data_IF_558470739628
#
_entry.id   IF_558470739628
#
_cell.length_a   1.000
_cell.length_b   1.000
_cell.length_c   1.000
_cell.angle_alpha   90.00
_cell.angle_beta   90.00
_cell.angle_gamma   90.00
#
_symmetry.space_group_name_H-M   'P 1'
#
loop_
_entity.id
_entity.type
_entity.pdbx_description
1 polymer ?
#
# COMPACT_ATOMS: atom_id res chain seq x y z
N UNK A 1 -18.75 -13.04 -2.58
CA UNK A 1 -18.32 -14.76 -1.94
C UNK A 1 -16.80 -14.03 -1.56
N UNK A 2 -16.48 -13.04 -1.83
CA UNK A 2 -15.32 -13.16 -1.66
C UNK A 2 -14.87 -12.49 -0.43
N UNK A 3 -15.99 -11.20 0.15
CA UNK A 3 -16.20 -10.99 1.61
C UNK A 3 -16.35 -11.86 2.58
N UNK A 4 -16.83 -12.91 2.44
CA UNK A 4 -17.29 -14.03 3.67
C UNK A 4 -15.93 -14.26 4.15
N UNK A 5 -15.13 -14.80 2.85
CA UNK A 5 -13.47 -15.39 3.54
C UNK A 5 -12.26 -14.66 3.95
N UNK A 6 -12.65 -13.52 3.80
CA UNK A 6 -11.63 -12.01 4.69
C UNK A 6 -12.06 -12.58 6.06
N UNK A 7 -13.86 -12.25 6.50
CA UNK A 7 -13.90 -12.25 7.62
C UNK A 7 -14.26 -13.35 8.26
N UNK A 8 -14.22 -14.66 8.05
CA UNK A 8 -13.91 -15.96 7.99
C UNK A 8 -12.02 -16.28 9.54
N UNK A 9 -11.61 -15.74 8.37
CA UNK A 9 -9.95 -15.81 9.18
C UNK A 9 -9.38 -14.39 9.96
N UNK A 10 -10.77 -13.70 10.45
CA UNK A 10 -10.29 -12.32 11.56
C UNK A 10 -11.27 -13.24 12.67
N UNK A 11 -12.44 -14.22 12.67
CA UNK A 11 -12.92 -14.19 13.25
C UNK A 11 -12.28 -15.53 14.44
N UNK A 12 -11.57 -16.12 14.43
CA UNK A 12 -10.69 -17.17 15.18
C UNK A 12 -9.36 -16.84 15.84
N UNK A 13 -9.66 -15.01 16.12
CA UNK A 13 -8.55 -14.19 16.82
C UNK A 13 -9.19 -13.81 18.10
N UNK A 14 -9.37 -14.50 18.99
CA UNK A 14 -9.61 -13.88 20.44
C UNK A 14 -7.96 -13.55 21.31
N UNK A 15 -7.82 -12.31 20.55
CA UNK A 15 -6.69 -12.41 21.05
C UNK A 15 -6.21 -10.67 21.12
N UNK A 16 -6.11 -9.94 22.10
CA UNK A 16 -6.09 -8.44 22.21
C UNK A 16 -5.33 -8.11 21.25
N UNK A 17 -5.87 -7.08 20.39
CA UNK A 17 -5.00 -6.28 19.14
C UNK A 17 -3.89 -5.46 19.98
N UNK A 18 -2.80 -6.19 19.78
CA UNK A 18 -1.58 -5.42 20.22
C UNK A 18 -1.35 -4.06 20.04
N UNK A 19 -0.89 -3.36 21.23
CA UNK A 19 -1.59 -1.85 20.97
C UNK A 19 -0.42 -1.59 19.85
N UNK A 20 -1.31 -0.68 18.81
CA UNK A 20 -0.90 0.03 17.21
C UNK A 20 0.60 0.83 17.83
N UNK A 21 1.78 0.34 17.60
CA UNK A 21 2.94 1.46 17.40
C UNK A 21 2.31 2.82 16.88
N UNK A 22 2.23 4.07 17.50
CA UNK A 22 2.27 5.08 17.33
C UNK A 22 2.59 5.50 15.86
N UNK A 23 2.06 5.56 14.53
CA UNK A 23 2.16 6.26 13.40
C UNK A 23 1.77 8.14 13.13
N UNK A 24 3.09 8.77 12.90
CA UNK A 24 2.58 10.45 12.60
C UNK A 24 1.64 10.66 11.74
N UNK A 25 2.05 9.74 10.71
CA UNK A 25 1.11 10.13 9.35
C UNK A 25 0.89 8.72 8.81
N UNK A 26 -0.63 8.66 7.87
CA UNK A 26 -1.21 7.25 8.22
C UNK A 26 -2.31 8.01 6.87
N UNK A 27 -1.79 7.49 5.53
CA UNK A 27 -2.77 8.40 4.49
C UNK A 27 -3.94 7.10 5.02
N UNK A 28 -5.46 7.53 4.33
CA UNK A 28 -6.34 7.13 3.99
C UNK A 28 -7.25 7.12 3.12
N UNK A 29 -6.84 6.26 2.02
CA UNK A 29 -7.69 6.15 0.95
C UNK A 29 -9.07 5.63 0.11
N UNK A 30 -9.59 6.47 -0.48
CA UNK A 30 -11.02 5.81 -0.76
C UNK A 30 -10.72 5.03 -1.96
N UNK A 31 -11.39 3.65 -2.09
CA UNK A 31 -11.33 3.05 -2.88
C UNK A 31 -12.98 2.45 -3.81
N UNK A 32 -12.97 2.38 -4.99
CA UNK A 32 -13.95 2.11 -5.41
C UNK A 32 -14.37 0.67 -4.89
N UNK A 33 -13.62 -0.28 -4.65
CA UNK A 33 -13.93 -1.54 -4.78
C UNK A 33 -13.13 -1.73 -3.92
N UNK A 34 -13.57 -2.50 -2.63
CA UNK A 34 -12.85 -2.64 -1.18
C UNK A 34 -12.29 -4.39 -1.19
N UNK A 35 -13.11 -4.56 -1.84
CA UNK A 35 -12.56 -6.43 -2.13
C UNK A 35 -11.44 -6.58 -2.89
N UNK A 36 -11.39 -5.64 -4.17
CA UNK A 36 -10.41 -5.68 -4.89
C UNK A 36 -9.37 -5.20 -4.47
N UNK A 37 -9.41 -3.62 -3.60
CA UNK A 37 -8.41 -3.21 -3.20
C UNK A 37 -7.53 -4.19 -2.25
N UNK A 38 -8.33 -5.06 -1.37
CA UNK A 38 -7.60 -5.67 0.16
C UNK A 38 -6.74 -6.74 -0.92
N UNK A 39 -7.53 -7.58 -2.10
CA UNK A 39 -6.75 -8.74 -2.68
C UNK A 39 -5.15 -7.84 -3.19
N UNK A 40 -5.22 -6.66 -4.03
CA UNK A 40 -4.56 -6.01 -4.43
C UNK A 40 -3.62 -5.71 -3.24
N UNK A 41 -3.75 -4.93 -1.99
CA UNK A 41 -3.32 -5.25 -1.04
C UNK A 41 -2.24 -5.89 -0.28
N UNK A 42 -3.65 -6.95 0.12
CA UNK A 42 -3.05 -7.58 1.17
C UNK A 42 -2.14 -8.79 0.42
N UNK A 43 -3.17 -9.59 -0.64
CA UNK A 43 -2.53 -11.29 -0.95
C UNK A 43 -1.51 -10.91 -2.60
N UNK A 44 -1.84 -10.04 -3.12
CA UNK A 44 -0.98 -9.53 -4.32
C UNK A 44 0.81 -8.64 -3.74
N UNK A 45 0.56 -7.55 -3.19
CA UNK A 45 1.56 -7.24 -2.21
C UNK A 45 2.26 -7.55 -0.75
N UNK A 46 1.51 -8.46 -0.03
CA UNK A 46 1.47 -8.47 1.24
C UNK A 46 1.43 -7.58 2.51
N UNK A 47 0.76 -6.53 2.30
CA UNK A 47 0.27 -5.96 3.19
C UNK A 47 -0.26 -6.82 4.45
N UNK A 48 -0.39 -6.42 5.28
CA UNK A 48 -1.25 -7.38 6.93
C UNK A 48 -2.02 -6.36 7.33
N UNK A 49 -3.31 -7.08 7.75
CA UNK A 49 -4.28 -6.28 8.58
C UNK A 49 -4.04 -6.05 9.80
N UNK A 50 -3.91 -4.73 10.12
CA UNK A 50 -3.74 -4.73 11.75
C UNK A 50 -5.07 -4.42 12.41
N UNK A 51 -6.04 -4.18 11.71
CA UNK A 51 -7.71 -3.96 12.10
C UNK A 51 -8.75 -3.47 10.99
N UNK A 52 -9.71 -4.17 11.09
CA UNK A 52 -10.73 -3.72 9.96
C UNK A 52 -12.17 -3.40 11.11
N UNK A 53 -13.21 -2.65 10.29
CA UNK A 53 -14.18 -2.67 10.98
C UNK A 53 -15.56 -3.56 10.48
N UNK A 54 -15.92 -4.26 11.31
CA UNK A 54 -16.89 -4.85 10.30
C UNK A 54 -18.61 -3.99 10.13
N UNK A 55 -18.85 -2.94 10.52
CA UNK A 55 -19.92 -2.06 10.03
C UNK A 55 -19.41 -1.60 8.87
N UNK A 56 -18.37 -1.57 8.01
CA UNK A 56 -18.04 -0.77 7.34
C UNK A 56 -16.91 -1.34 6.36
N UNK A 57 -17.21 -0.98 4.95
CA UNK A 57 -16.01 -1.45 4.19
C UNK A 57 -14.61 -0.74 4.61
N UNK A 58 -14.05 -1.09 5.52
CA UNK A 58 -12.34 -0.35 6.02
C UNK A 58 -12.10 -1.30 6.38
N UNK A 59 -10.05 -1.02 6.37
CA UNK A 59 -9.06 -1.79 6.65
C UNK A 59 -7.87 -0.63 7.19
N UNK A 60 -6.89 -0.95 8.35
CA UNK A 60 -5.97 -0.46 8.22
C UNK A 60 -4.80 -1.37 8.15
N UNK A 61 -3.96 -1.03 7.32
CA UNK A 61 -3.09 -2.08 7.09
C UNK A 61 -1.88 -1.45 7.21
N UNK A 62 -0.05 -2.07 7.02
CA UNK A 62 0.89 -2.11 7.16
C UNK A 62 1.70 -3.20 6.60
N UNK A 63 2.56 -2.25 5.73
CA UNK A 63 3.98 -3.35 4.96
C UNK A 63 5.01 -2.44 5.53
N UNK A 64 5.54 -3.44 6.44
CA UNK A 64 6.77 -2.78 7.52
C UNK A 64 6.41 -2.01 8.74
N UNK A 65 7.05 -0.60 8.29
CA UNK A 65 6.79 0.58 8.94
C UNK A 65 5.40 1.38 8.11
N UNK A 66 5.26 1.18 7.04
CA UNK A 66 5.00 1.68 6.04
C UNK A 66 3.31 1.48 6.58
N UNK A 67 1.96 2.36 6.83
CA UNK A 67 0.67 2.42 7.07
C UNK A 67 -0.38 3.08 6.29
N UNK A 68 -1.33 2.22 5.94
CA UNK A 68 -2.06 3.19 5.11
C UNK A 68 -3.58 2.58 5.82
N UNK A 69 -4.61 3.43 5.62
CA UNK A 69 -6.46 2.85 5.84
C UNK A 69 -6.51 3.14 4.29
N UNK A 70 -7.39 2.14 4.08
CA UNK A 70 -8.27 2.13 3.18
C UNK A 70 -9.99 2.05 3.02
N UNK A 71 -11.04 2.76 2.61
CA UNK A 71 -12.29 2.98 3.00
C UNK A 71 -13.02 3.08 1.83
N UNK A 72 -14.44 2.49 1.73
CA UNK A 72 -15.22 3.10 0.80
C UNK A 72 -16.81 3.55 0.80
N UNK A 73 -16.54 4.78 0.51
CA UNK A 73 -18.31 5.43 1.05
C UNK A 73 -17.60 5.72 2.18
N UNK A 74 -16.34 6.00 2.66
CA UNK A 74 -16.94 6.66 3.91
C UNK A 74 -15.71 7.92 4.14
N UNK A 75 -14.98 7.81 3.42
CA UNK A 75 -13.98 8.61 3.28
C UNK A 75 -13.94 10.23 2.96
N UNK A 76 -13.24 11.11 3.63
CA UNK A 76 -12.75 12.81 3.48
C UNK A 76 -12.65 12.95 2.37
N UNK A 77 -13.46 13.41 1.57
CA UNK A 77 -13.37 13.70 -0.16
C UNK A 77 -13.98 15.06 -0.02
N UNK A 78 -13.32 16.03 -0.83
CA UNK A 78 -13.10 17.80 -1.06
C UNK A 78 -13.78 17.83 -2.76
N UNK A 79 -14.57 16.57 -3.10
CA UNK A 79 -15.23 17.02 -4.27
C UNK A 79 -15.20 15.61 -5.15
N UNK A 80 -15.92 15.36 -6.18
CA UNK A 80 -15.71 14.06 -7.10
C UNK A 80 -14.58 13.00 -7.64
N UNK A 81 -14.61 12.03 -6.84
CA UNK A 81 -13.00 11.35 -7.50
C UNK A 81 -13.11 10.60 -8.61
N UNK A 82 -12.61 11.28 -9.84
CA UNK A 82 -12.07 10.55 -11.54
C UNK A 82 -10.83 9.55 -11.21
N UNK A 83 -11.09 8.54 -11.89
CA UNK A 83 -9.67 8.04 -12.05
C UNK A 83 -9.11 8.31 -13.02
N UNK A 84 -7.67 8.23 -12.83
CA UNK A 84 -6.60 7.53 -12.09
C UNK A 84 -6.78 8.63 -10.70
N UNK A 85 -7.10 7.89 -8.86
CA UNK A 85 -6.99 8.39 -7.83
C UNK A 85 -5.96 8.96 -7.59
N UNK A 86 -5.99 9.75 -6.69
CA UNK A 86 -4.08 10.60 -6.33
C UNK A 86 -3.26 11.21 -7.27
N UNK A 87 -4.23 11.53 -8.33
CA UNK A 87 -3.03 12.44 -9.31
C UNK A 87 -2.73 13.53 -8.24
N UNK A 88 -1.01 13.43 -8.64
CA UNK A 88 -0.52 14.22 -8.09
C UNK A 88 0.29 13.71 -6.54
N UNK A 89 -0.05 12.87 -6.24
CA UNK A 89 0.83 11.88 -4.95
C UNK A 89 0.92 10.25 -5.04
N UNK A 90 2.52 10.36 -4.97
CA UNK A 90 2.87 8.87 -4.59
C UNK A 90 3.01 8.69 -3.00
N UNK A 91 2.88 7.70 -2.78
CA UNK A 91 3.54 7.21 -1.56
C UNK A 91 5.07 6.24 -1.60
N UNK A 92 5.40 6.77 -1.04
CA UNK A 92 7.16 5.74 -0.95
C UNK A 92 7.06 4.87 -0.08
N UNK A 93 7.39 3.36 -0.20
CA UNK A 93 7.48 2.54 0.78
C UNK A 93 8.73 2.15 0.45
N UNK A 94 9.74 2.32 1.73
CA UNK A 94 10.90 1.62 1.83
C UNK A 94 10.86 0.10 1.66
N UNK A 95 11.70 -0.76 1.45
CA UNK A 95 11.70 -2.03 1.59
C UNK A 95 13.13 -2.19 1.44
N UNK A 96 13.38 -3.45 1.80
CA UNK A 96 14.79 -4.29 2.11
C UNK A 96 15.27 -4.32 0.51
N UNK A 97 14.57 -4.95 -0.35
CA UNK A 97 14.43 -5.42 -1.35
C UNK A 97 13.72 -5.40 -2.56
N UNK A 98 13.80 -4.37 -3.59
CA UNK A 98 12.56 -3.90 -4.71
C UNK A 98 12.01 -5.33 -5.42
N UNK A 99 12.92 -6.31 -5.65
CA UNK A 99 12.97 -7.38 -6.33
C UNK A 99 11.84 -8.46 -6.04
N UNK A 100 11.73 -8.45 -4.24
CA UNK A 100 10.86 -9.31 -3.99
C UNK A 100 9.37 -8.70 -4.14
N UNK A 101 9.35 -7.35 -4.44
CA UNK A 101 7.60 -6.51 -4.75
C UNK A 101 7.49 -6.83 -6.43
N UNK A 102 8.52 -6.77 -6.96
CA UNK A 102 8.34 -7.00 -8.53
C UNK A 102 7.83 -8.72 -8.71
N UNK A 103 8.69 -9.63 -8.07
CA UNK A 103 8.30 -11.02 -8.49
C UNK A 103 6.52 -11.52 -7.51
N UNK A 104 6.05 -10.54 -5.95
CA UNK A 104 5.01 -10.93 -6.50
C UNK A 104 3.80 -10.36 -7.50
N UNK A 105 3.94 -9.07 -7.61
CA UNK A 105 3.04 -8.21 -8.79
C UNK A 105 3.18 -9.23 -10.09
N UNK A 106 4.60 -9.55 -10.89
CA UNK A 106 4.51 -10.30 -11.99
C UNK A 106 3.90 -11.69 -11.79
N UNK A 107 3.93 -12.56 -10.78
CA UNK A 107 3.05 -13.74 -10.09
C UNK A 107 1.83 -13.56 -10.46
N UNK A 108 1.62 -12.02 -9.60
CA UNK A 108 -0.29 -11.59 -9.68
C UNK A 108 -0.64 -11.53 -11.20
N UNK A 109 0.57 -11.51 -11.82
CA UNK A 109 -0.08 -10.80 -13.62
C UNK A 109 -0.30 -9.40 -12.86
N UNK A 110 -0.14 -8.78 -12.00
CA UNK A 110 -0.25 -7.13 -11.82
C UNK A 110 0.23 -6.31 -12.67
N UNK A 111 0.10 -5.32 -13.48
CA UNK A 111 1.25 -4.25 -14.90
C UNK A 111 2.02 -3.07 -13.86
N UNK A 112 3.11 -3.08 -13.68
CA UNK A 112 3.70 -2.27 -12.72
C UNK A 112 3.53 -1.09 -14.11
N UNK A 113 3.44 0.01 -13.48
CA UNK A 113 3.79 1.76 -13.63
C UNK A 113 5.16 2.41 -14.21
N UNK A 114 5.93 2.13 -13.35
CA UNK A 114 7.48 1.92 -14.03
C UNK A 114 8.35 0.69 -13.54
N UNK A 115 8.98 0.32 -14.12
CA UNK A 115 9.93 -1.09 -13.81
C UNK A 115 11.13 -0.61 -13.25
N UNK A 116 11.69 -1.49 -12.43
CA UNK A 116 12.73 -1.41 -11.71
C UNK A 116 14.14 -0.52 -12.29
N UNK A 117 14.61 0.59 -11.59
CA UNK A 117 15.24 1.73 -11.96
C UNK A 117 16.19 2.21 -11.23
N UNK A 118 17.48 2.32 -11.25
CA UNK A 118 18.60 3.01 -10.29
C UNK A 118 18.47 4.68 -10.29
N UNK A 119 18.19 5.08 -9.21
CA UNK A 119 18.07 6.64 -9.31
C UNK A 119 19.20 7.36 -8.53
N UNK A 120 19.60 8.70 -8.65
CA UNK A 120 20.70 9.32 -7.88
C UNK A 120 20.12 10.64 -7.42
N UNK A 121 19.86 10.90 -6.55
CA UNK A 121 19.35 11.96 -6.21
C UNK A 121 20.29 12.68 -5.39
N UNK A 122 20.41 13.97 -5.75
CA UNK A 122 20.81 15.12 -4.52
C UNK A 122 20.49 15.24 -3.35
N UNK A 123 21.60 15.57 -2.32
CA UNK A 123 21.34 15.80 -0.64
C UNK A 123 22.34 16.63 -0.58
N UNK A 124 22.48 17.74 -0.20
CA UNK A 124 23.99 18.45 -0.48
C UNK A 124 24.74 18.45 -0.93
N UNK A 125 26.27 18.12 -0.84
CA UNK A 125 26.83 17.68 -1.19
C UNK A 125 27.03 16.30 -2.11
N UNK A 126 26.19 15.32 -1.48
CA UNK A 126 26.06 14.26 -1.57
C UNK A 126 25.00 13.66 -2.83
N UNK A 127 25.24 12.11 -3.44
CA UNK A 127 24.09 11.73 -4.17
C UNK A 127 24.04 10.13 -3.04
N UNK A 128 22.27 10.43 -2.97
CA UNK A 128 21.84 8.64 -2.51
C UNK A 128 21.24 8.41 -3.31
N UNK A 129 20.97 7.25 -3.26
CA UNK A 129 21.26 5.94 -4.52
C UNK A 129 19.49 5.36 -3.52
N UNK A 130 18.67 4.63 -4.86
CA UNK A 130 17.67 4.52 -4.88
C UNK A 130 17.59 3.70 -6.03
N UNK A 131 16.79 2.38 -5.87
CA UNK A 131 16.76 1.48 -6.97
C UNK A 131 14.82 1.56 -6.21
N UNK A 132 14.33 1.74 -7.38
CA UNK A 132 12.72 1.96 -7.29
C UNK A 132 12.00 1.29 -8.17
N UNK A 133 10.25 0.91 -7.77
CA UNK A 133 9.58 0.45 -8.57
C UNK A 133 8.44 1.20 -8.47
N UNK A 134 7.61 1.32 -9.09
CA UNK A 134 6.07 1.90 -9.06
C UNK A 134 5.18 1.33 -9.90
N UNK A 135 3.99 0.69 -8.87
CA UNK A 135 3.11 0.38 -8.99
C UNK A 135 1.93 1.07 -8.77
N UNK A 136 0.75 1.08 -9.99
CA UNK A 136 -0.68 1.70 -9.57
C UNK A 136 -1.32 0.76 -8.53
N UNK A 137 -2.35 0.93 -7.97
CA UNK A 137 -3.51 0.19 -7.40
C UNK A 137 -4.86 0.27 -8.09
N UNK A 138 -5.64 -0.71 -7.50
CA UNK A 138 -6.77 -0.75 -8.39
C UNK A 138 -7.16 0.69 -8.30
N UNK A 139 -7.46 1.60 -7.68
CA UNK A 139 -8.13 2.69 -8.21
C UNK A 139 -7.10 3.82 -8.89
N UNK A 140 -5.76 3.77 -9.11
CA UNK A 140 -4.97 4.69 -9.60
C UNK A 140 -4.11 4.95 -9.02
N UNK A 141 -4.10 5.31 -7.35
CA UNK A 141 -2.84 5.73 -6.20
C UNK A 141 -1.98 4.95 -6.70
N UNK A 142 -0.76 5.86 -6.73
CA UNK A 142 0.83 5.37 -7.18
C UNK A 142 1.67 4.95 -6.39
N UNK A 143 2.18 3.71 -5.71
CA UNK A 143 3.22 3.12 -4.48
C UNK A 143 4.35 2.80 -5.49
N UNK A 144 5.56 3.84 -4.37
CA UNK A 144 6.51 3.81 -5.23
C UNK A 144 7.37 2.62 -3.75
N UNK A 145 7.99 2.05 -4.44
CA UNK A 145 8.80 0.75 -3.73
C UNK A 145 9.97 1.25 -3.54
N UNK A 146 11.01 1.70 -2.55
CA UNK A 146 12.28 2.22 -2.76
C UNK A 146 13.26 1.25 -1.71
N UNK A 147 14.36 0.88 -2.30
CA UNK A 147 15.53 0.25 -1.91
C UNK A 147 16.76 1.10 -1.47
N UNK A 148 17.51 1.19 -0.24
CA UNK A 148 18.39 1.96 -0.44
C UNK A 148 19.83 1.40 -0.96
N UNK A 149 20.64 2.01 -1.98
CA UNK A 149 21.33 2.40 -2.88
C UNK A 149 22.72 2.69 -1.89
N UNK A 150 22.52 3.34 -0.98
CA UNK A 150 24.02 4.15 -0.28
C UNK A 150 23.80 5.34 -0.74
N UNK A 151 25.28 5.79 -0.43
CA UNK A 151 25.60 7.40 -0.74
C UNK A 151 26.94 7.33 -1.57
N UNK A 152 27.05 8.28 -2.51
CA UNK A 152 28.51 8.48 -3.35
C UNK A 152 28.50 9.82 -3.21
#
# INVERSE_FOLDING_TARGET
>A
LISAQYFAKALTMTSSIPPLKPIALVPELEVADFDRSMHFYVEVLGFVIQYDRPERPFAYLAFGDAHIMIEKGGGWMTGHLERPYGRGINFQIRVPEVKSVSERLAAAGWPVFQDIEDAWYRRGTELFGARELVVQDPDGYLLRFSQDLGVR
#
